data_IF_322663173603
#
_entry.id   IF_322663173603
#
_cell.length_a   1.000
_cell.length_b   1.000
_cell.length_c   1.000
_cell.angle_alpha   90.00
_cell.angle_beta   90.00
_cell.angle_gamma   90.00
#
_symmetry.space_group_name_H-M   'P 1'
#
loop_
_entity.id
_entity.type
_entity.pdbx_description
1 polymer ?
#
# COMPACT_ATOMS: atom_id res chain seq x y z
N UNK A 1 19.61 -12.40 21.81
CA UNK A 1 19.70 -11.05 22.08
C UNK A 1 19.54 -10.28 21.04
N UNK A 2 18.69 -9.86 20.65
CA UNK A 2 18.48 -8.80 19.91
C UNK A 2 19.00 -8.23 18.37
N UNK A 3 18.88 -9.02 17.33
CA UNK A 3 18.83 -8.94 16.22
C UNK A 3 18.07 -9.07 15.02
N UNK A 4 16.74 -8.81 15.28
CA UNK A 4 15.97 -9.41 13.90
C UNK A 4 14.44 -8.06 13.84
N UNK A 5 14.74 -7.24 14.68
CA UNK A 5 13.64 -6.45 14.52
C UNK A 5 14.11 -4.63 14.14
N UNK A 6 15.51 -4.82 13.74
CA UNK A 6 16.48 -3.64 13.33
C UNK A 6 16.34 -3.59 11.91
N UNK A 7 15.61 -4.57 10.47
CA UNK A 7 15.87 -4.34 8.79
C UNK A 7 14.48 -3.78 9.04
N UNK A 8 13.55 -4.19 9.87
CA UNK A 8 12.19 -3.64 8.91
C UNK A 8 11.60 -2.25 9.56
N UNK A 9 12.02 -1.42 10.51
CA UNK A 9 11.88 -0.60 11.05
C UNK A 9 12.73 0.51 10.16
N UNK A 10 14.14 0.23 9.71
CA UNK A 10 15.18 0.97 9.18
C UNK A 10 14.51 0.75 7.54
N UNK A 11 13.82 -0.27 6.96
CA UNK A 11 13.58 0.30 5.67
C UNK A 11 12.53 1.35 5.82
N UNK A 12 11.85 1.09 6.05
CA UNK A 12 10.56 2.27 6.07
C UNK A 12 10.49 3.57 6.69
N UNK A 13 11.93 3.71 7.68
CA UNK A 13 12.45 4.96 7.54
C UNK A 13 13.13 5.79 7.17
N UNK A 14 13.78 4.95 5.87
CA UNK A 14 15.39 5.59 5.19
C UNK A 14 14.70 5.86 3.58
N UNK A 15 14.34 6.54 3.12
CA UNK A 15 13.49 6.52 1.97
C UNK A 15 14.59 6.54 0.82
N UNK A 16 15.45 5.98 0.89
CA UNK A 16 16.52 5.28 -0.28
C UNK A 16 16.80 4.14 0.11
N UNK A 17 16.30 3.32 0.94
CA UNK A 17 15.95 1.72 1.38
C UNK A 17 14.79 1.18 0.56
N UNK A 18 15.01 0.57 0.14
CA UNK A 18 14.04 0.16 -1.31
C UNK A 18 13.91 1.00 -2.54
N UNK A 19 14.85 1.53 -2.91
CA UNK A 19 15.38 2.02 -3.82
C UNK A 19 16.35 0.49 -5.12
N UNK A 20 15.60 -0.12 -5.77
CA UNK A 20 16.32 -0.85 -6.94
C UNK A 20 17.85 -0.53 -6.53
N UNK A 21 18.42 -1.37 -6.70
CA UNK A 21 20.01 -1.17 -7.06
C UNK A 21 19.80 -1.81 -9.16
N UNK A 22 20.12 -0.57 -9.46
CA UNK A 22 19.29 -0.92 -10.78
C UNK A 22 20.58 -1.57 -11.78
N UNK A 23 20.13 -2.77 -11.33
CA UNK A 23 21.10 -3.94 -12.29
C UNK A 23 20.06 -5.06 -12.40
N UNK A 24 19.40 -5.76 -11.89
CA UNK A 24 18.35 -6.94 -12.04
C UNK A 24 17.08 -6.28 -12.76
N UNK A 25 16.55 -6.21 -13.63
CA UNK A 25 15.55 -6.47 -15.14
C UNK A 25 14.13 -6.90 -14.13
N UNK A 26 13.76 -6.50 -12.73
CA UNK A 26 12.82 -6.99 -11.73
C UNK A 26 11.14 -6.77 -12.59
N UNK A 27 10.89 -7.74 -12.92
CA UNK A 27 9.60 -8.14 -13.80
C UNK A 27 8.64 -7.42 -12.36
N UNK A 28 8.75 -6.85 -11.28
CA UNK A 28 7.98 -5.92 -10.28
C UNK A 28 6.65 -5.41 -11.08
N UNK A 29 5.34 -5.71 -11.20
CA UNK A 29 4.33 -5.05 -11.76
C UNK A 29 4.31 -3.82 -10.67
N UNK A 30 4.63 -2.55 -11.66
CA UNK A 30 4.43 -1.28 -11.44
C UNK A 30 3.23 -0.97 -10.56
N UNK A 31 2.61 -1.10 -9.50
CA UNK A 31 2.18 0.01 -8.73
C UNK A 31 1.63 1.26 -9.13
N UNK A 32 0.51 1.85 -9.22
CA UNK A 32 0.53 3.28 -9.83
C UNK A 32 -1.01 3.67 -8.86
N UNK A 33 -0.64 4.51 -8.41
CA UNK A 33 -1.78 5.74 -7.74
C UNK A 33 -2.94 6.03 -8.09
N UNK A 34 -4.54 5.36 -7.47
CA UNK A 34 -5.86 5.35 -8.07
C UNK A 34 -5.93 6.50 -8.45
N UNK A 35 -6.02 7.70 -8.28
CA UNK A 35 -6.01 8.79 -8.69
C UNK A 35 -5.05 9.69 -9.28
N UNK A 36 -3.62 9.75 -9.12
CA UNK A 36 -3.13 10.42 -10.42
C UNK A 36 -2.31 9.22 -11.49
N UNK A 37 -2.41 7.73 -10.94
CA UNK A 37 -1.83 7.05 -11.67
C UNK A 37 -0.18 6.91 -12.08
N UNK A 38 0.66 7.79 -11.28
CA UNK A 38 2.09 8.03 -10.74
C UNK A 38 2.66 6.74 -10.33
N UNK A 39 3.76 6.80 -10.27
CA UNK A 39 4.49 5.13 -9.75
C UNK A 39 4.27 4.83 -8.16
N UNK A 40 4.07 4.20 -7.14
CA UNK A 40 3.76 3.98 -5.81
C UNK A 40 5.57 3.07 -5.62
N UNK A 41 6.04 4.26 -4.38
CA UNK A 41 6.92 3.26 -3.95
C UNK A 41 6.16 2.06 -3.00
N UNK A 42 6.77 1.51 -2.46
CA UNK A 42 7.09 -0.05 -1.91
C UNK A 42 5.85 0.30 -0.58
N UNK A 43 6.07 0.92 -0.34
CA UNK A 43 5.64 1.44 1.66
C UNK A 43 4.68 2.14 1.32
N UNK A 44 4.37 2.37 0.28
CA UNK A 44 2.83 3.69 -0.34
C UNK A 44 1.66 2.02 0.07
N UNK A 45 0.23 2.94 0.10
CA UNK A 45 -1.19 2.29 -0.03
C UNK A 45 -1.53 3.13 -1.23
N UNK A 46 -2.51 2.67 -1.73
CA UNK A 46 -3.27 2.18 -3.19
C UNK A 46 -3.55 4.04 -3.50
N UNK A 47 -3.56 4.99 -3.17
CA UNK A 47 -3.30 6.40 -2.96
C UNK A 47 -2.23 7.24 -2.84
N UNK A 48 -1.20 6.49 -2.03
CA UNK A 48 0.07 6.98 -2.53
C UNK A 48 0.74 7.59 -1.12
N UNK A 49 -0.48 7.16 -0.04
CA UNK A 49 -0.02 7.40 1.88
C UNK A 49 1.26 6.48 1.84
N UNK A 50 2.01 7.26 2.86
CA UNK A 50 2.99 6.73 3.57
C UNK A 50 2.63 5.62 4.38
N UNK A 51 2.79 3.91 4.52
CA UNK A 51 2.65 3.31 5.20
C UNK A 51 3.28 2.29 6.50
N UNK A 52 3.40 3.04 7.58
CA UNK A 52 4.05 2.40 8.64
C UNK A 52 3.63 0.91 8.92
N UNK A 53 4.47 0.75 10.00
CA UNK A 53 4.44 -0.74 10.35
C UNK A 53 3.24 -0.98 10.99
N UNK A 54 2.88 0.60 11.90
CA UNK A 54 1.89 0.45 13.18
C UNK A 54 0.53 1.13 12.59
N UNK A 55 0.22 1.35 10.94
CA UNK A 55 -1.05 2.12 10.69
C UNK A 55 -1.74 1.00 10.17
N UNK A 56 -3.11 1.12 10.49
CA UNK A 56 -4.15 0.48 10.59
C UNK A 56 -4.94 0.71 8.85
N UNK A 57 -4.38 -1.05 8.03
CA UNK A 57 -4.78 -0.80 6.55
C UNK A 57 -6.15 -1.10 6.66
N UNK A 58 -6.92 -0.68 5.99
CA UNK A 58 -8.13 -0.67 5.14
C UNK A 58 -8.45 -1.29 3.58
N UNK A 59 -9.13 -2.42 3.82
CA UNK A 59 -9.92 -3.15 1.90
C UNK A 59 -10.85 -1.77 1.90
N UNK A 60 -10.91 -0.86 0.56
CA UNK A 60 -12.00 -0.41 0.10
C UNK A 60 -12.61 -0.94 -1.60
N UNK A 61 -13.49 -1.38 -1.35
CA UNK A 61 -14.22 -2.23 -2.57
C UNK A 61 -15.30 -1.23 -2.83
N UNK A 62 -14.70 -0.79 -4.69
CA UNK A 62 -15.02 0.32 -6.03
C UNK A 62 -16.45 -0.21 -6.15
N UNK A 63 -17.40 -0.85 -5.94
CA UNK A 63 -18.30 -1.78 -6.50
C UNK A 63 -19.06 -1.10 -7.89
N UNK A 64 -18.80 -0.17 -7.68
CA UNK A 64 -19.85 0.75 -8.45
C UNK A 64 -19.70 0.67 -9.90
N UNK A 65 -18.58 1.38 -10.44
CA UNK A 65 -17.43 2.30 -11.17
C UNK A 65 -16.86 1.06 -12.57
N UNK A 66 -16.14 -0.03 -12.41
CA UNK A 66 -15.41 -1.00 -12.74
C UNK A 66 -15.97 -1.82 -13.74
N UNK A 67 -17.32 -2.41 -13.29
CA UNK A 67 -17.79 -3.92 -13.52
C UNK A 67 -17.26 -5.27 -13.33
N UNK A 68 -16.17 -4.62 -12.10
CA UNK A 68 -15.44 -5.79 -11.69
C UNK A 68 -14.91 -5.46 -10.48
N UNK A 69 -14.61 -6.35 -8.97
CA UNK A 69 -14.03 -6.26 -8.13
C UNK A 69 -12.67 -5.29 -7.96
N UNK A 70 -12.65 -4.16 -7.77
CA UNK A 70 -11.78 -3.56 -7.89
C UNK A 70 -11.45 -3.06 -5.98
N UNK A 71 -10.57 -4.05 -5.19
CA UNK A 71 -10.20 -3.57 -4.35
C UNK A 71 -8.81 -2.49 -3.76
N UNK A 72 -9.06 -1.59 -2.93
CA UNK A 72 -8.02 -0.95 -3.06
C UNK A 72 -7.59 -0.91 -1.19
N UNK A 73 -6.41 -0.84 -1.13
CA UNK A 73 -5.45 -0.73 0.42
C UNK A 73 -4.76 0.40 0.79
N UNK A 74 -5.81 1.17 1.59
CA UNK A 74 -5.66 2.37 2.30
C UNK A 74 -5.01 2.45 3.72
N UNK A 75 -4.56 3.29 4.01
CA UNK A 75 -4.07 3.46 5.55
C UNK A 75 -5.44 4.21 5.93
N UNK A 76 -5.26 4.76 7.67
CA UNK A 76 -6.67 5.36 8.24
C UNK A 76 -6.72 7.09 7.27
N UNK A 77 -5.34 7.89 7.17
CA UNK A 77 -5.52 9.08 6.52
C UNK A 77 -6.30 8.72 4.84
N UNK A 78 -5.66 7.63 4.27
CA UNK A 78 -6.08 7.66 3.06
C UNK A 78 -6.94 7.32 2.58
N UNK A 79 -7.94 6.31 4.29
CA UNK A 79 -9.61 5.93 4.19
C UNK A 79 -10.44 7.02 4.17
N UNK A 80 -9.93 8.17 4.83
CA UNK A 80 -10.43 9.97 4.74
C UNK A 80 -10.68 10.38 3.51
N UNK A 81 -9.53 10.11 2.74
CA UNK A 81 -9.43 10.99 1.14
C UNK A 81 -10.08 9.74 -0.08
N UNK A 82 -10.56 8.77 0.60
CA UNK A 82 -11.12 8.04 -0.53
C UNK A 82 -12.57 8.13 0.29
N UNK A 83 -13.06 7.92 1.22
CA UNK A 83 -14.64 8.16 1.35
C UNK A 83 -15.00 9.48 0.67
N UNK A 84 -14.20 10.91 0.77
CA UNK A 84 -14.26 11.90 0.72
C UNK A 84 -14.42 11.83 -1.15
N UNK A 85 -14.03 11.34 -2.05
CA UNK A 85 -13.84 11.47 -3.07
C UNK A 85 -15.15 9.89 -3.84
N UNK A 86 -15.03 8.64 -3.26
CA UNK A 86 -15.86 7.73 -3.69
C UNK A 86 -17.08 7.73 -3.35
N UNK A 87 -17.71 8.10 -1.60
CA UNK A 87 -18.53 7.53 -0.73
C UNK A 87 -19.50 8.62 -1.35
N UNK A 88 -18.96 10.03 -2.18
CA UNK A 88 -20.09 10.59 -2.58
C UNK A 88 -21.13 10.45 -3.71
N UNK A 89 -20.75 8.98 -4.34
CA UNK A 89 -21.45 8.60 -5.56
C UNK A 89 -21.78 7.37 -5.72
N UNK A 90 -21.37 6.87 -4.50
CA UNK A 90 -21.18 4.99 -4.90
C UNK A 90 -21.36 4.16 -2.96
N UNK A 91 -21.54 3.28 -3.21
CA UNK A 91 -22.03 2.50 -1.89
C UNK A 91 -20.33 1.77 -1.79
N UNK A 92 -20.02 2.23 -1.09
CA UNK A 92 -18.47 1.40 -0.82
C UNK A 92 -18.34 0.52 0.32
N UNK A 93 -17.72 -0.44 0.34
CA UNK A 93 -17.85 -1.98 1.14
C UNK A 93 -16.24 -1.59 2.12
N UNK A 94 -16.15 -1.17 3.35
CA UNK A 94 -15.15 -0.96 3.77
C UNK A 94 -14.94 -2.40 5.44
N UNK A 95 -13.44 -2.93 5.10
CA UNK A 95 -13.15 -4.00 5.53
C UNK A 95 -11.81 -3.74 6.06
N UNK A 96 -11.51 -3.91 7.46
CA UNK A 96 -10.09 -4.16 8.33
C UNK A 96 -9.38 -5.35 7.43
N UNK A 97 -8.29 -4.98 6.92
CA UNK A 97 -7.30 -6.11 6.51
C UNK A 97 -6.27 -6.08 7.96
N UNK A 98 -5.85 -5.31 8.23
CA UNK A 98 -4.48 -5.32 9.64
C UNK A 98 -3.49 -4.63 10.05
N UNK A 99 -2.86 -4.65 10.50
CA UNK A 99 -1.83 -3.84 10.61
C UNK A 99 -0.92 -3.66 9.69
N UNK A 100 -0.12 -2.52 9.55
CA UNK A 100 0.72 -2.21 8.27
C UNK A 100 1.78 -2.89 8.47
N UNK A 101 2.39 -3.31 9.32
CA UNK A 101 3.44 -4.66 9.41
C UNK A 101 2.81 -5.77 8.71
N UNK A 102 2.38 -6.18 8.46
CA UNK A 102 1.56 -7.33 7.90
C UNK A 102 1.53 -6.84 6.00
N UNK A 103 0.72 -6.27 5.71
CA UNK A 103 0.85 -5.34 4.81
C UNK A 103 2.09 -5.09 4.04
N UNK A 104 3.22 -4.67 4.78
CA UNK A 104 4.78 -4.34 4.01
C UNK A 104 5.11 -5.96 4.04
N UNK A 105 5.36 -6.83 4.52
CA UNK A 105 5.59 -7.66 4.92
C UNK A 105 5.27 -8.50 3.74
N UNK A 106 4.04 -8.53 3.13
CA UNK A 106 3.53 -9.10 1.77
C UNK A 106 3.69 -8.83 0.63
N UNK A 107 3.69 -7.14 0.50
CA UNK A 107 4.52 -6.79 -0.46
C UNK A 107 6.14 -7.02 -0.28
N UNK A 108 6.89 -7.20 0.55
CA UNK A 108 8.41 -7.46 0.47
C UNK A 108 8.15 -8.77 0.01
N UNK A 109 7.69 -9.94 0.69
CA UNK A 109 7.52 -11.16 -0.20
C UNK A 109 7.62 -11.30 -1.79
N UNK A 110 7.15 -10.51 -2.44
CA UNK A 110 7.08 -10.05 -3.62
C UNK A 110 8.30 -9.82 -4.34
N UNK A 111 9.26 -8.84 -3.39
CA UNK A 111 10.49 -8.43 -3.89
C UNK A 111 11.80 -9.54 -3.83
N UNK A 112 11.16 -11.03 -3.51
CA UNK A 112 12.14 -11.68 -3.46
C UNK A 112 12.08 -13.06 -4.72
N UNK A 113 10.94 -13.22 -5.18
CA UNK A 113 10.13 -13.53 -5.80
C UNK A 113 10.94 -13.52 -7.57
#
# INVERSE_FOLDING_TARGET
MEKELSTLDQYLTDPDWGKMNIKETNNRKIRRNLLTDEELACDQDDLGNFVSLWDHIYLIHLSKHSNKPEYIYVIEDGLIDALEEYERGNLIDISYYGQGKKYIADMEAKFYE
#
